data_IF_210802241202
#
_entry.id   IF_210802241202
#
_cell.length_a   1.000
_cell.length_b   1.000
_cell.length_c   1.000
_cell.angle_alpha   90.00
_cell.angle_beta   90.00
_cell.angle_gamma   90.00
#
_symmetry.space_group_name_H-M   'P 1'
#
loop_
_entity.id
_entity.type
_entity.pdbx_description
1 polymer ?
#
# COMPACT_ATOMS: atom_id res chain seq x y z
N UNK A 1 5.95 23.23 -29.86
CA UNK A 1 6.79 22.76 -28.48
C UNK A 1 5.68 22.70 -27.32
N UNK A 2 5.01 21.72 -27.14
CA UNK A 2 3.85 22.13 -25.92
C UNK A 2 4.70 22.31 -24.30
N UNK A 3 4.97 23.56 -23.65
CA UNK A 3 5.77 23.66 -22.44
C UNK A 3 4.67 22.46 -21.17
N UNK A 4 5.63 22.13 -20.97
CA UNK A 4 5.03 21.05 -19.82
C UNK A 4 4.68 22.02 -18.42
N UNK A 5 3.32 21.84 -17.92
CA UNK A 5 2.84 22.87 -16.81
C UNK A 5 3.51 21.99 -15.62
N UNK A 6 3.76 22.85 -14.66
CA UNK A 6 4.07 21.68 -13.44
C UNK A 6 2.79 21.07 -13.15
N UNK A 7 1.62 22.13 -13.61
CA UNK A 7 0.33 20.97 -13.49
C UNK A 7 0.20 19.79 -14.06
N UNK A 8 0.60 19.25 -15.06
CA UNK A 8 1.52 18.55 -15.64
C UNK A 8 2.00 17.57 -14.70
N UNK A 9 2.78 17.70 -14.01
CA UNK A 9 3.35 16.76 -13.65
C UNK A 9 2.73 16.06 -12.11
N UNK A 10 3.15 14.69 -11.89
CA UNK A 10 2.80 13.93 -11.05
C UNK A 10 3.33 14.55 -9.65
N UNK A 11 1.91 14.12 -8.72
CA UNK A 11 1.85 14.62 -7.35
C UNK A 11 3.15 14.68 -6.73
N UNK A 12 3.54 13.53 -6.66
CA UNK A 12 5.27 13.16 -5.77
C UNK A 12 6.49 14.13 -6.66
N UNK A 13 6.42 14.31 -7.56
CA UNK A 13 7.69 15.09 -8.39
C UNK A 13 7.32 16.51 -7.67
N UNK A 14 5.95 16.74 -7.98
CA UNK A 14 5.47 18.55 -7.75
C UNK A 14 6.08 18.62 -6.00
N UNK A 15 5.61 17.68 -5.32
CA UNK A 15 5.92 17.61 -3.37
C UNK A 15 7.13 17.60 -3.28
N UNK A 16 8.14 16.78 -4.31
CA UNK A 16 9.85 16.63 -4.09
C UNK A 16 10.26 17.72 -4.87
N UNK A 17 9.89 18.58 -5.59
CA UNK A 17 10.84 20.10 -5.57
C UNK A 17 9.88 21.28 -4.82
N UNK A 18 9.17 20.83 -4.11
CA UNK A 18 8.44 21.97 -3.33
C UNK A 18 8.96 21.61 -1.65
N UNK A 19 10.25 20.64 -1.56
CA UNK A 19 10.51 20.15 -0.36
C UNK A 19 9.79 19.84 0.50
N UNK A 20 8.65 19.26 0.22
CA UNK A 20 7.41 18.34 1.16
C UNK A 20 8.35 17.33 1.47
N UNK A 21 8.17 16.93 3.11
CA UNK A 21 8.38 16.35 3.61
C UNK A 21 7.82 15.08 3.02
N UNK A 22 8.76 13.87 2.77
CA UNK A 22 8.05 12.33 2.01
C UNK A 22 8.09 11.90 3.48
N UNK A 23 6.94 11.03 3.64
CA UNK A 23 6.85 9.98 4.80
C UNK A 23 8.02 9.17 4.11
N UNK A 24 8.79 9.42 5.09
CA UNK A 24 10.07 8.64 5.28
C UNK A 24 9.52 7.14 6.50
N UNK A 25 8.34 6.62 5.95
CA UNK A 25 7.41 5.54 6.47
C UNK A 25 8.27 4.13 6.65
N UNK A 26 9.43 4.16 7.61
CA UNK A 26 10.09 2.94 7.88
C UNK A 26 9.32 2.27 8.73
N UNK A 27 8.24 3.21 9.82
CA UNK A 27 7.92 2.03 10.44
C UNK A 27 6.25 1.47 10.00
N UNK A 28 6.10 2.06 9.09
CA UNK A 28 4.59 1.58 7.98
C UNK A 28 4.54 -0.51 8.00
N UNK A 29 5.84 -1.01 7.93
CA UNK A 29 5.95 -2.21 8.03
C UNK A 29 6.24 -2.51 9.21
N UNK A 30 6.53 -1.93 10.59
CA UNK A 30 6.50 -2.88 11.66
C UNK A 30 5.11 -2.24 12.67
N UNK A 31 4.01 -1.25 11.97
CA UNK A 31 2.35 -1.39 12.63
C UNK A 31 1.94 -1.95 12.05
N UNK A 32 2.26 -2.79 10.80
CA UNK A 32 1.75 -4.21 10.40
C UNK A 32 2.03 -5.32 10.65
N UNK A 33 3.18 -5.75 11.42
CA UNK A 33 3.96 -6.72 11.49
C UNK A 33 2.91 -7.65 13.21
N UNK A 34 2.93 -8.50 12.78
CA UNK A 34 2.28 -9.57 14.06
C UNK A 34 3.26 -9.18 15.35
N UNK A 35 2.02 -9.31 16.57
CA UNK A 35 2.66 -8.95 17.57
C UNK A 35 2.85 -10.51 17.97
N UNK A 36 3.41 -10.96 19.31
CA UNK A 36 3.90 -12.43 20.25
C UNK A 36 2.32 -12.46 20.92
N UNK A 37 1.34 -11.69 20.60
CA UNK A 37 -0.03 -11.60 21.15
C UNK A 37 -1.14 -12.09 20.34
N UNK A 38 -0.74 -11.78 19.01
CA UNK A 38 -1.49 -11.77 17.92
C UNK A 38 -2.04 -13.33 17.36
N UNK A 39 -2.82 -13.55 17.05
CA UNK A 39 -2.93 -15.16 16.31
C UNK A 39 -2.18 -15.31 15.54
N UNK A 40 -1.60 -16.58 14.96
CA UNK A 40 -0.65 -16.97 13.87
C UNK A 40 -1.73 -16.50 12.84
N UNK A 41 -0.81 -16.33 11.30
CA UNK A 41 -1.00 -16.07 10.07
C UNK A 41 -2.58 -17.86 9.51
N UNK A 42 -3.19 -17.57 9.02
CA UNK A 42 -3.67 -18.98 8.62
C UNK A 42 -2.82 -19.37 7.24
N UNK A 43 -2.68 -20.81 7.88
CA UNK A 43 -2.27 -21.77 7.54
C UNK A 43 -2.66 -21.50 5.53
N UNK A 44 -1.54 -21.68 4.59
CA UNK A 44 -2.01 -21.83 2.84
C UNK A 44 -3.39 -22.23 2.76
N UNK A 45 -3.27 -23.51 2.89
CA UNK A 45 -4.66 -24.46 2.85
C UNK A 45 -6.13 -24.48 3.71
N UNK A 46 -5.75 -22.99 4.72
CA UNK A 46 -6.88 -22.61 5.45
C UNK A 46 -7.91 -22.22 4.53
N UNK A 47 -9.16 -22.52 4.55
CA UNK A 47 -10.19 -21.11 3.82
C UNK A 47 -9.83 -20.11 4.31
N UNK A 48 -10.12 -19.02 2.92
CA UNK A 48 -9.80 -17.42 3.66
C UNK A 48 -8.73 -17.22 3.07
N UNK A 49 -7.78 -17.99 3.00
CA UNK A 49 -6.28 -17.73 2.70
C UNK A 49 -5.95 -17.30 1.80
N UNK A 50 -4.78 -16.06 1.20
CA UNK A 50 -4.31 -15.33 0.44
C UNK A 50 -4.06 -16.12 -0.60
N UNK A 51 -3.87 -17.05 -0.76
CA UNK A 51 -4.46 -17.93 -2.14
C UNK A 51 -5.51 -18.68 -2.54
N UNK A 52 -6.31 -18.05 -1.53
CA UNK A 52 -7.88 -18.78 -2.41
C UNK A 52 -8.23 -17.47 -3.03
N UNK A 53 -7.77 -16.12 -2.73
CA UNK A 53 -8.08 -14.60 -3.38
C UNK A 53 -9.36 -14.04 -3.03
N UNK A 54 -9.63 -12.61 -2.51
CA UNK A 54 -11.02 -12.15 -2.71
C UNK A 54 -11.45 -12.70 -3.96
N UNK A 55 -13.06 -13.36 -3.57
CA UNK A 55 -14.05 -13.39 -4.64
C UNK A 55 -15.11 -12.45 -4.20
N UNK A 56 -15.51 -11.41 -5.42
CA UNK A 56 -16.52 -10.72 -4.57
C UNK A 56 -17.90 -11.33 -4.94
N UNK A 57 -18.54 -11.08 -3.47
CA UNK A 57 -20.31 -12.06 -3.01
C UNK A 57 -20.93 -12.06 -4.04
N UNK A 58 -20.72 -11.37 -5.30
CA UNK A 58 -22.01 -11.27 -6.19
C UNK A 58 -21.70 -11.66 -7.67
N UNK A 59 -20.58 -12.28 -7.27
CA UNK A 59 -19.90 -12.69 -8.42
C UNK A 59 -19.86 -14.43 -8.70
N UNK A 60 -21.19 -14.88 -9.33
CA UNK A 60 -21.51 -16.40 -10.04
C UNK A 60 -20.36 -17.00 -10.55
#
# INVERSE_FOLDING_TARGET
MTEKRDEDKPLADRRAEAGAPQETDDDFAEEHAPSKTDPPNAEAEAPGGEDEGYRPHTQA
#
